data_IF_087783130506
#
_entry.id   IF_087783130506
#
_cell.length_a   1.000
_cell.length_b   1.000
_cell.length_c   1.000
_cell.angle_alpha   90.00
_cell.angle_beta   90.00
_cell.angle_gamma   90.00
#
_symmetry.space_group_name_H-M   'P 1'
#
loop_
_entity.id
_entity.type
_entity.pdbx_description
1 polymer ?
#
# COMPACT_ATOMS: atom_id res chain seq x y z
N UNK A 1 26.35 9.74 -2.10
CA UNK A 1 25.95 9.51 -2.54
C UNK A 1 25.05 9.04 -2.59
N UNK A 2 24.77 9.75 -2.94
CA UNK A 2 24.06 9.05 -2.86
C UNK A 2 22.80 9.40 -3.49
N UNK A 3 22.24 9.91 -3.55
CA UNK A 3 21.30 10.08 -4.41
C UNK A 3 20.30 9.28 -5.14
N UNK A 4 20.77 7.66 -4.67
CA UNK A 4 20.03 6.84 -5.50
C UNK A 4 18.74 6.97 -5.31
N UNK A 5 18.02 6.62 -6.67
CA UNK A 5 16.59 6.19 -6.57
C UNK A 5 15.90 5.93 -5.49
N UNK A 6 17.05 4.74 -4.64
CA UNK A 6 15.82 3.92 -4.04
C UNK A 6 16.71 4.96 -2.73
N UNK A 7 16.63 6.28 -2.44
CA UNK A 7 17.15 6.67 -1.16
C UNK A 7 15.23 6.60 -0.50
N UNK A 8 14.57 6.81 -1.58
CA UNK A 8 13.33 7.19 -0.82
C UNK A 8 12.19 6.33 -1.90
N UNK A 9 11.29 5.97 -0.97
CA UNK A 9 9.95 4.72 -1.76
C UNK A 9 8.32 5.68 -1.62
N UNK A 10 7.83 6.08 -2.23
CA UNK A 10 7.02 6.49 -2.76
C UNK A 10 5.84 5.15 -2.61
N UNK A 11 5.15 5.91 -1.46
CA UNK A 11 3.65 4.95 -0.35
C UNK A 11 2.60 6.02 -0.67
N UNK A 12 1.96 5.09 -1.63
CA UNK A 12 0.50 5.81 -1.81
C UNK A 12 -0.62 5.65 -0.55
N UNK A 13 -1.48 5.70 -0.02
CA UNK A 13 -2.32 5.36 1.30
C UNK A 13 -3.56 6.22 0.98
N UNK A 14 -4.53 5.53 0.77
CA UNK A 14 -5.68 5.60 0.64
C UNK A 14 -6.85 5.27 1.49
N UNK A 15 -7.15 5.81 2.22
CA UNK A 15 -8.34 5.74 3.13
C UNK A 15 -9.22 6.95 2.85
N UNK A 16 -10.48 7.00 2.85
CA UNK A 16 -11.38 8.78 3.50
C UNK A 16 -11.63 9.05 4.78
N UNK A 17 -10.82 7.65 6.02
CA UNK A 17 -11.26 8.40 7.15
C UNK A 17 -9.43 8.66 7.77
N UNK A 18 -9.39 9.71 7.92
CA UNK A 18 -7.49 10.24 7.93
C UNK A 18 -7.68 9.76 9.29
N UNK A 19 -8.46 9.53 10.18
CA UNK A 19 -8.09 8.61 11.35
C UNK A 19 -6.83 6.99 11.35
N UNK A 20 -7.71 6.74 10.48
CA UNK A 20 -7.08 5.76 9.65
C UNK A 20 -5.55 5.56 9.46
N UNK A 21 -5.10 6.55 7.86
CA UNK A 21 -4.44 7.15 7.66
C UNK A 21 -3.19 7.55 8.71
N UNK A 22 -3.25 8.28 9.52
CA UNK A 22 -2.58 8.64 10.74
C UNK A 22 -2.20 7.14 11.33
N UNK A 23 -2.81 6.27 11.56
CA UNK A 23 -2.67 4.83 12.53
C UNK A 23 -1.69 4.21 11.67
N UNK A 24 -1.79 3.98 10.24
CA UNK A 24 -1.44 3.27 9.52
C UNK A 24 0.21 3.81 9.28
N UNK A 25 0.51 5.44 9.08
CA UNK A 25 1.54 5.75 9.10
C UNK A 25 2.34 5.92 10.32
N UNK A 26 1.94 5.86 11.67
CA UNK A 26 2.36 5.69 12.75
C UNK A 26 3.10 4.49 12.94
N UNK A 27 1.78 3.86 12.37
CA UNK A 27 2.63 1.92 12.58
C UNK A 27 3.82 1.44 11.80
N UNK A 28 4.02 1.93 10.50
CA UNK A 28 4.79 1.87 9.78
C UNK A 28 6.10 2.26 10.01
N UNK A 29 5.88 3.99 10.20
CA UNK A 29 6.94 4.35 10.72
C UNK A 29 7.70 5.08 9.05
N UNK A 30 8.75 6.22 9.43
CA UNK A 30 9.72 6.47 8.09
C UNK A 30 10.26 5.60 7.69
N UNK A 31 10.68 4.55 8.25
CA UNK A 31 11.43 3.62 7.21
C UNK A 31 11.43 2.51 8.00
N UNK A 32 10.71 1.45 7.35
CA UNK A 32 10.22 0.19 7.82
C UNK A 32 10.43 -1.10 8.74
N UNK A 33 11.86 -0.95 7.58
CA UNK A 33 13.46 -1.59 8.28
C UNK A 33 14.61 -1.08 7.94
N UNK A 34 15.85 -1.31 8.52
CA UNK A 34 16.59 -0.98 7.58
C UNK A 34 17.26 -0.65 6.44
N UNK A 35 16.97 -1.89 5.86
CA UNK A 35 17.23 -2.52 4.21
C UNK A 35 16.75 -2.22 3.21
N UNK A 36 15.45 -1.11 3.53
CA UNK A 36 14.65 -0.34 2.87
C UNK A 36 14.64 1.50 2.98
N UNK A 37 14.09 1.75 2.35
CA UNK A 37 14.23 3.27 1.55
C UNK A 37 12.88 3.90 2.71
N UNK A 38 13.28 4.96 2.66
CA UNK A 38 12.39 6.52 3.58
C UNK A 38 11.29 6.20 2.89
N UNK A 39 10.20 6.05 3.73
CA UNK A 39 9.01 6.34 2.67
C UNK A 39 8.70 7.82 2.70
N UNK A 40 7.74 8.46 1.50
CA UNK A 40 7.31 9.58 1.31
C UNK A 40 5.99 8.95 0.91
N UNK A 41 5.23 9.63 1.92
CA UNK A 41 3.81 8.95 1.97
C UNK A 41 2.93 9.84 1.29
N UNK A 42 2.38 10.03 0.26
CA UNK A 42 1.27 10.69 -0.37
C UNK A 42 -0.25 9.73 0.03
N UNK A 43 -0.79 10.72 0.89
CA UNK A 43 -2.13 10.66 1.67
C UNK A 43 -3.37 10.55 0.53
N UNK A 44 -4.12 9.86 0.19
CA UNK A 44 -5.66 10.42 -0.59
C UNK A 44 -6.71 9.43 0.08
N UNK A 45 -7.79 10.46 0.05
CA UNK A 45 -8.85 10.27 0.63
C UNK A 45 -9.96 9.87 -0.14
N UNK A 46 -10.20 10.04 -1.99
CA UNK A 46 -11.07 9.37 -2.61
C UNK A 46 -10.42 8.78 -3.89
N UNK A 47 -11.36 8.08 -4.34
CA UNK A 47 -10.88 7.19 -5.58
C UNK A 47 -10.37 8.63 -6.51
N UNK A 48 -10.96 9.07 -6.84
CA UNK A 48 -10.13 10.56 -8.11
C UNK A 48 -8.73 10.59 -7.77
N UNK A 49 -8.86 10.84 -6.58
CA UNK A 49 -7.04 11.26 -5.97
C UNK A 49 -6.36 10.11 -6.20
N UNK A 50 -6.50 8.61 -5.39
CA UNK A 50 -5.75 7.80 -5.66
C UNK A 50 -5.36 7.56 -7.16
N UNK A 51 -6.79 7.62 -8.30
CA UNK A 51 -6.33 7.65 -9.69
C UNK A 51 -5.34 8.67 -10.26
N UNK A 52 -5.22 9.94 -9.74
CA UNK A 52 -4.66 11.11 -10.19
C UNK A 52 -3.11 10.72 -9.97
N UNK A 53 -2.82 10.32 -8.35
CA UNK A 53 -1.69 10.18 -7.91
C UNK A 53 -1.10 8.61 -9.16
N UNK A 54 -1.88 7.63 -9.29
CA UNK A 54 -1.46 6.80 -10.29
C UNK A 54 -0.68 7.36 -11.76
N UNK A 55 -1.74 7.82 -12.45
CA UNK A 55 -1.25 8.40 -13.55
C UNK A 55 -0.17 9.32 -13.15
N UNK A 56 -0.02 10.01 -12.30
CA UNK A 56 1.18 10.64 -12.61
C UNK A 56 2.58 10.19 -11.87
N UNK A 57 2.71 8.69 -11.67
CA UNK A 57 3.50 7.89 -11.81
C UNK A 57 4.70 7.79 -10.74
N UNK A 58 5.19 6.62 -10.80
CA UNK A 58 6.36 7.05 -9.33
C UNK A 58 6.16 6.35 -8.05
N UNK A 59 4.73 5.58 -7.80
CA UNK A 59 4.05 4.88 -7.10
C UNK A 59 5.20 3.64 -7.15
N UNK A 60 5.63 3.18 -5.55
CA UNK A 60 6.09 1.78 -5.50
C UNK A 60 5.40 1.14 -4.96
N UNK A 61 4.57 1.33 -4.42
CA UNK A 61 3.90 0.59 -3.14
C UNK A 61 2.16 1.12 -2.79
N UNK A 62 0.77 0.64 -2.86
CA UNK A 62 0.21 1.20 -2.74
C UNK A 62 -0.46 0.72 -1.24
N UNK A 63 -1.38 1.08 -0.49
CA UNK A 63 -1.81 0.76 0.63
C UNK A 63 -3.17 1.18 0.90
N UNK A 64 -4.30 0.06 0.54
CA UNK A 64 -5.87 0.41 -0.08
C UNK A 64 -6.46 0.11 1.77
N UNK A 65 -7.28 1.19 1.81
CA UNK A 65 -8.07 0.89 2.92
C UNK A 65 -9.28 -0.37 1.84
N UNK A 66 -9.69 -0.98 3.04
CA UNK A 66 -10.64 -2.14 2.27
C UNK A 66 -12.21 -1.70 2.59
N UNK A 67 -12.18 -0.80 3.93
CA UNK A 67 -13.44 -0.33 4.14
C UNK A 67 -13.63 1.09 3.98
N UNK A 68 -13.02 1.42 2.92
CA UNK A 68 -12.93 2.91 2.59
C UNK A 68 -14.37 3.44 1.72
N UNK A 69 -15.14 4.08 1.71
CA UNK A 69 -16.34 4.82 1.06
C UNK A 69 -16.28 5.94 0.89
N UNK A 70 -16.59 6.12 -0.77
CA UNK A 70 -17.38 5.16 -0.99
C UNK A 70 -17.16 3.88 -1.60
N UNK A 71 -15.77 4.09 -2.17
CA UNK A 71 -15.20 3.22 -2.57
C UNK A 71 -14.13 2.38 -2.03
N UNK A 72 -14.47 1.07 -2.05
CA UNK A 72 -13.52 0.47 -0.76
C UNK A 72 -12.03 0.21 -1.42
N UNK A 73 -11.16 -0.04 -0.87
CA UNK A 73 -9.86 -0.37 -0.99
C UNK A 73 -9.74 -1.90 -2.34
N UNK A 74 -10.65 -2.75 -1.72
CA UNK A 74 -10.41 -4.25 -2.28
C UNK A 74 -10.59 -3.76 -4.06
N UNK A 75 -12.09 -3.43 -4.37
CA UNK A 75 -12.82 -3.13 -5.37
C UNK A 75 -11.56 -2.03 -6.62
N UNK A 76 -10.79 -1.36 -5.84
CA UNK A 76 -10.07 -0.40 -6.36
C UNK A 76 -8.72 -1.40 -6.62
N UNK A 77 -8.16 -2.17 -5.68
CA UNK A 77 -6.71 -3.16 -5.57
C UNK A 77 -7.13 -3.80 -6.79
N UNK A 78 -8.41 -4.61 -7.25
CA UNK A 78 -8.46 -5.49 -8.33
C UNK A 78 -8.74 -4.70 -9.59
N UNK A 79 -9.28 -3.56 -9.41
CA UNK A 79 -9.36 -2.50 -10.49
C UNK A 79 -7.84 -1.96 -11.19
N UNK A 80 -7.36 -1.46 -10.38
CA UNK A 80 -6.18 -1.37 -10.51
C UNK A 80 -4.89 -2.41 -11.19
N UNK A 81 -5.15 -3.92 -10.78
CA UNK A 81 -3.96 -5.17 -11.51
C UNK A 81 -4.58 -4.88 -12.46
N UNK A 82 -5.46 -5.37 -12.80
CA UNK A 82 -6.41 -5.43 -14.00
C UNK A 82 -5.72 -3.91 -15.14
N UNK A 83 -6.13 -2.87 -14.78
CA UNK A 83 -5.58 -1.78 -15.50
C UNK A 83 -4.91 -1.54 -15.98
N UNK A 84 -3.17 -1.61 -14.93
CA UNK A 84 -2.22 -0.94 -14.58
C UNK A 84 -1.07 -1.69 -14.78
N UNK A 85 -0.29 -1.87 -16.24
CA UNK A 85 0.86 -2.63 -16.39
C UNK A 85 2.02 -2.25 -15.66
N UNK A 86 2.44 -3.59 -14.67
CA UNK A 86 3.58 -2.69 -14.10
C UNK A 86 2.77 -2.56 -12.87
N UNK A 87 2.01 -2.77 -12.52
CA UNK A 87 1.31 -2.37 -11.40
C UNK A 87 2.15 -2.44 -9.82
N UNK A 88 2.24 -1.47 -8.84
CA UNK A 88 2.72 -1.74 -7.66
C UNK A 88 1.99 -2.67 -7.17
N UNK A 89 2.62 -3.08 -5.85
CA UNK A 89 2.91 -3.79 -4.94
C UNK A 89 1.14 -3.31 -4.19
N UNK A 90 0.10 -3.95 -3.77
CA UNK A 90 -0.80 -3.62 -3.24
C UNK A 90 -1.10 -4.05 -2.00
N UNK A 91 -1.09 -3.42 -1.00
CA UNK A 91 -1.87 -4.19 0.38
C UNK A 91 -3.14 -3.50 0.96
N UNK A 92 -3.77 -4.23 1.32
CA UNK A 92 -5.38 -4.31 1.77
C UNK A 92 -5.19 -4.22 2.96
N UNK A 93 -5.88 -2.80 3.39
CA UNK A 93 -6.62 -3.18 4.71
C UNK A 93 -7.38 -4.13 5.01
N UNK A 94 -7.64 -4.68 5.85
CA UNK A 94 -9.17 -5.55 6.52
C UNK A 94 -9.47 -5.53 7.81
N UNK A 95 -11.11 -5.70 7.90
CA UNK A 95 -11.27 -5.28 9.24
C UNK A 95 -11.24 -6.38 10.10
N UNK A 96 -10.96 -7.74 9.17
CA UNK A 96 -11.38 -8.80 10.35
C UNK A 96 -10.61 -9.93 9.93
N UNK A 97 -10.11 -10.72 10.33
CA UNK A 97 -8.62 -11.87 9.96
C UNK A 97 -9.81 -12.39 8.87
N UNK A 98 -10.96 -13.19 8.90
CA UNK A 98 -11.70 -13.94 8.48
C UNK A 98 -11.74 -13.13 7.09
N UNK A 99 -11.64 -12.05 6.93
CA UNK A 99 -11.79 -11.34 5.33
C UNK A 99 -11.08 -11.43 4.02
N UNK A 100 -10.28 -12.42 5.16
CA UNK A 100 -8.74 -12.38 3.62
C UNK A 100 -9.28 -13.52 2.13
N UNK A 101 -10.42 -13.84 2.35
CA UNK A 101 -10.84 -13.86 1.19
C UNK A 101 -11.10 -13.28 0.21
N UNK A 102 -11.54 -12.02 0.55
CA UNK A 102 -11.82 -10.84 0.22
C UNK A 102 -10.54 -10.35 -0.35
N UNK A 103 -9.37 -10.53 0.43
CA UNK A 103 -8.04 -9.53 0.17
C UNK A 103 -7.92 -10.82 -1.20
N UNK A 104 -8.11 -12.06 -1.36
CA UNK A 104 -7.13 -12.78 -2.70
C UNK A 104 -8.32 -12.35 -4.03
N UNK A 105 -9.30 -12.37 -3.11
CA UNK A 105 -10.21 -11.79 -4.52
C UNK A 105 -9.97 -10.61 -5.29
N UNK A 106 -9.68 -9.66 -4.69
CA UNK A 106 -8.48 -8.52 -4.59
C UNK A 106 -7.40 -8.16 -5.75
N UNK A 107 -6.61 -9.41 -5.40
CA UNK A 107 -5.27 -9.60 -6.29
C UNK A 107 -4.53 -9.11 -5.54
N UNK A 108 -4.81 -8.87 -4.16
CA UNK A 108 -3.60 -8.00 -3.66
C UNK A 108 -2.30 -8.66 -2.94
N UNK A 109 -1.40 -8.10 -2.92
CA UNK A 109 -0.28 -8.82 -2.39
C UNK A 109 0.31 -9.22 -1.18
N UNK A 110 -0.56 -8.43 -0.30
CA UNK A 110 -0.58 -8.53 0.60
C UNK A 110 -1.66 -8.00 2.14
N UNK A 111 -1.62 -8.15 3.05
CA UNK A 111 -2.93 -7.78 3.79
C UNK A 111 -2.57 -7.37 5.58
N UNK A 112 -2.85 -6.30 5.74
CA UNK A 112 -2.98 -5.59 7.34
C UNK A 112 -4.00 -6.12 7.99
N UNK A 113 -4.34 -6.72 8.83
CA UNK A 113 -5.93 -6.38 9.47
C UNK A 113 -5.31 -5.72 10.98
N UNK A 114 -7.08 -5.07 11.02
CA UNK A 114 -6.87 -4.24 11.86
C UNK A 114 -7.61 -4.97 13.59
N UNK A 115 -7.24 -4.49 14.35
CA UNK A 115 -6.05 -3.40 14.37
C UNK A 115 -5.14 -3.64 14.02
N UNK A 116 -4.46 -2.28 13.43
CA UNK A 116 -3.00 -2.84 13.27
C UNK A 116 -1.48 -2.51 13.90
N UNK A 117 -1.02 -3.36 14.20
CA UNK A 117 0.02 -4.11 14.89
C UNK A 117 1.54 -3.29 14.13
N UNK A 118 1.76 -2.71 14.88
CA UNK A 118 3.19 -1.79 14.29
C UNK A 118 4.18 -2.72 13.97
N UNK A 119 4.59 -4.06 14.80
CA UNK A 119 5.36 -4.67 13.86
C UNK A 119 5.21 -5.59 12.61
N UNK A 120 3.67 -5.91 12.41
CA UNK A 120 2.90 -6.69 11.88
C UNK A 120 3.12 -5.75 10.43
N UNK A 121 2.54 -4.59 10.61
CA UNK A 121 2.17 -3.81 9.23
C UNK A 121 3.53 -3.54 8.58
N UNK A 122 4.76 -2.82 9.59
CA UNK A 122 6.25 -2.41 9.14
C UNK A 122 6.68 -3.67 8.68
N UNK A 123 6.76 -4.62 8.77
CA UNK A 123 6.95 -6.43 8.05
C UNK A 123 6.54 -5.77 7.07
N UNK A 124 5.59 -6.02 7.01
CA UNK A 124 4.64 -5.98 5.43
C UNK A 124 4.79 -5.26 4.32
N UNK A 125 4.65 -4.30 5.27
CA UNK A 125 5.09 -3.12 4.27
C UNK A 125 6.76 -3.26 3.55
N UNK A 126 7.55 -3.29 4.33
CA UNK A 126 9.02 -3.78 4.01
C UNK A 126 9.12 -5.08 3.41
N UNK A 127 8.60 -6.03 3.10
CA UNK A 127 8.21 -6.83 2.29
C UNK A 127 8.26 -6.90 1.20
N UNK A 128 7.20 -5.77 0.92
CA UNK A 128 6.51 -5.75 -0.11
C UNK A 128 7.22 -4.55 -0.91
N UNK A 129 8.03 -3.74 -0.62
CA UNK A 129 9.34 -2.39 -0.95
C UNK A 129 10.35 -3.49 -1.74
N UNK A 130 10.79 -4.30 -0.36
CA UNK A 130 11.99 -5.21 -1.17
C UNK A 130 11.50 -5.67 -2.76
N UNK A 131 10.50 -6.42 -2.54
CA UNK A 131 10.13 -6.69 -3.73
C UNK A 131 9.86 -5.75 -5.48
N UNK A 132 9.75 -5.07 -4.39
CA UNK A 132 9.35 -3.69 -5.71
C UNK A 132 10.68 -3.18 -6.19
N UNK A 133 11.72 -3.14 -5.09
CA UNK A 133 13.04 -2.18 -5.80
C UNK A 133 13.52 -3.01 -6.10
N UNK A 134 13.51 -4.34 -5.77
CA UNK A 134 14.69 -5.38 -6.24
C UNK A 134 14.50 -6.34 -7.81
N UNK A 135 13.34 -5.29 -8.30
CA UNK A 135 12.81 -5.94 -9.26
C UNK A 135 12.45 -6.88 -9.82
N UNK A 136 12.05 -8.02 -8.51
CA UNK A 136 11.38 -9.38 -8.46
C UNK A 136 9.67 -8.71 -8.34
N UNK A 137 9.04 -9.58 -9.81
CA UNK A 137 7.49 -9.52 -10.18
C UNK A 137 6.27 -9.69 -9.17
N UNK A 138 5.92 -9.04 -8.83
CA UNK A 138 5.14 -8.83 -7.94
C UNK A 138 3.80 -10.34 -8.34
N UNK A 139 3.53 -10.97 -7.27
CA UNK A 139 2.90 -12.05 -6.72
C UNK A 139 1.58 -11.38 -7.12
N UNK A 140 0.40 -12.22 -7.54
CA UNK A 140 -0.70 -12.32 -7.85
C UNK A 140 -1.64 -13.69 -7.44
#
# INVERSE_FOLDING_TARGET
MADLPTDRAIVLLYSNRPEVRTLVRTAVGRRPAPDVPRIDWIETGTEAEAVAQLDEGGIDLMILDGEAQPTGGMGLARQFKYEIDDCPPVIVLIARKQDGWLASWSLADAVISQPVDPITAARTVADQLRRRLSGIPVVR
#
